data_IF_300170525278
#
_entry.id   IF_300170525278
#
_cell.length_a   1.000
_cell.length_b   1.000
_cell.length_c   1.000
_cell.angle_alpha   90.00
_cell.angle_beta   90.00
_cell.angle_gamma   90.00
#
_symmetry.space_group_name_H-M   'P 1'
#
loop_
_entity.id
_entity.type
_entity.pdbx_description
1 polymer ?
#
# COMPACT_ATOMS: atom_id res chain seq x y z
N UNK A 1 -8.96 7.15 3.11
CA UNK A 1 -9.24 7.10 1.40
C UNK A 1 -8.74 6.15 0.86
N UNK A 2 -9.48 5.54 -0.32
CA UNK A 2 -9.31 4.16 -0.76
C UNK A 2 -8.48 3.89 -1.71
N UNK A 3 -6.94 3.29 -1.69
CA UNK A 3 -6.19 3.15 -3.00
C UNK A 3 -6.24 2.20 -3.84
N UNK A 4 -6.43 1.75 -5.10
CA UNK A 4 -7.24 0.86 -5.43
C UNK A 4 -5.23 0.49 -6.18
N UNK A 5 -5.44 -1.21 -5.84
CA UNK A 5 -3.68 -1.63 -6.14
C UNK A 5 -4.03 -1.67 -7.98
N UNK A 6 -3.06 -1.23 -8.84
CA UNK A 6 -3.12 -1.35 -10.42
C UNK A 6 -1.41 -2.22 -10.79
N UNK A 7 -1.11 -3.70 -10.60
CA UNK A 7 -0.43 -3.97 -10.87
C UNK A 7 -0.10 -4.82 -12.45
N UNK A 8 1.06 -3.43 -13.19
CA UNK A 8 1.22 -3.60 -14.64
C UNK A 8 2.66 -4.59 -14.93
N UNK A 9 2.55 -6.03 -14.25
CA UNK A 9 3.08 -6.79 -14.13
C UNK A 9 3.20 -7.90 -15.38
N UNK A 10 3.94 -8.81 -16.09
CA UNK A 10 3.52 -9.59 -16.68
C UNK A 10 2.91 -10.51 -16.34
N UNK A 11 2.70 -10.83 -15.03
CA UNK A 11 2.18 -11.69 -14.61
C UNK A 11 0.64 -11.66 -14.31
N UNK A 12 0.41 -10.21 -14.04
CA UNK A 12 -0.75 -9.73 -14.05
C UNK A 12 -1.82 -9.76 -15.00
N UNK A 13 -1.28 -9.82 -16.14
CA UNK A 13 -2.35 -9.39 -17.91
C UNK A 13 -1.32 -10.52 -18.46
N UNK A 14 -1.31 -11.84 -18.77
CA UNK A 14 -0.62 -13.07 -19.43
C UNK A 14 -0.75 -13.56 -20.70
N UNK A 15 -1.79 -12.97 -20.78
CA UNK A 15 -2.55 -13.79 -22.55
C UNK A 15 -1.87 -12.73 -23.62
N UNK A 16 -1.67 -11.82 -23.53
CA UNK A 16 -1.20 -11.03 -25.10
C UNK A 16 -0.10 -10.22 -24.92
N UNK A 17 0.74 -9.42 -25.97
CA UNK A 17 1.57 -8.89 -26.28
C UNK A 17 1.46 -7.79 -25.44
N UNK A 18 2.21 -6.18 -24.88
CA UNK A 18 2.30 -5.03 -24.70
C UNK A 18 1.06 -4.12 -24.73
N UNK A 19 0.41 -4.40 -25.80
CA UNK A 19 -1.07 -3.60 -26.18
C UNK A 19 -1.89 -3.80 -25.25
N UNK A 20 -2.47 -5.49 -25.60
CA UNK A 20 -3.35 -6.09 -24.76
C UNK A 20 -3.20 -6.05 -23.29
N UNK A 21 -2.09 -5.92 -22.47
CA UNK A 21 -1.68 -5.88 -21.53
C UNK A 21 -2.01 -4.43 -20.57
N UNK A 22 -1.92 -3.63 -21.99
CA UNK A 22 -2.36 -1.85 -21.53
C UNK A 22 -3.58 -1.89 -21.21
N UNK A 23 -4.39 -2.12 -22.53
CA UNK A 23 -5.46 -2.06 -22.46
C UNK A 23 -6.43 -2.70 -20.62
N UNK A 24 -6.19 -3.70 -20.94
CA UNK A 24 -6.59 -4.89 -19.57
C UNK A 24 -6.05 -3.88 -17.92
N UNK A 25 -5.33 -2.92 -18.31
CA UNK A 25 -5.29 -2.92 -17.08
C UNK A 25 -5.75 -1.41 -17.13
N UNK A 26 -6.26 -0.48 -18.23
CA UNK A 26 -7.26 0.46 -17.97
C UNK A 26 -8.61 0.28 -17.98
N UNK A 27 -8.71 -1.36 -18.34
CA UNK A 27 -10.33 -1.69 -17.52
C UNK A 27 -10.55 -1.93 -16.34
N UNK A 28 -9.18 -2.30 -15.83
CA UNK A 28 -8.96 -2.75 -14.07
C UNK A 28 -9.04 -0.65 -13.58
N UNK A 29 -8.29 0.01 -14.21
CA UNK A 29 -8.56 1.04 -13.55
C UNK A 29 -10.03 1.48 -13.68
N UNK A 30 -10.81 1.85 -14.82
CA UNK A 30 -11.80 1.89 -14.80
C UNK A 30 -12.66 1.02 -13.86
N UNK A 31 -12.06 -0.11 -13.32
CA UNK A 31 -13.03 -0.63 -12.32
C UNK A 31 -12.78 -0.24 -11.24
N UNK A 32 -11.15 0.00 -10.88
CA UNK A 32 -11.22 0.14 -9.22
C UNK A 32 -11.90 2.08 -9.05
N UNK A 33 -11.79 2.86 -10.04
CA UNK A 33 -12.52 4.21 -10.04
C UNK A 33 -13.86 3.93 -9.72
N UNK A 34 -14.50 3.04 -10.81
CA UNK A 34 -16.42 3.03 -10.96
C UNK A 34 -16.58 2.04 -9.34
N UNK A 35 -15.36 1.60 -9.03
CA UNK A 35 -15.89 0.77 -7.36
C UNK A 35 -15.42 1.85 -6.27
N UNK A 36 -15.14 3.05 -6.41
CA UNK A 36 -14.86 4.07 -5.76
C UNK A 36 -13.37 4.35 -4.98
N UNK A 37 -12.42 3.81 -5.80
CA UNK A 37 -11.16 4.32 -5.49
C UNK A 37 -11.09 5.86 -5.37
N UNK A 38 -10.32 6.35 -4.57
CA UNK A 38 -9.82 7.31 -4.16
C UNK A 38 -8.58 7.91 -4.85
N UNK A 39 -8.13 6.82 -5.57
CA UNK A 39 -6.87 7.17 -6.36
C UNK A 39 -6.46 6.15 -7.21
N UNK A 40 -5.32 5.26 -7.60
CA UNK A 40 -4.79 4.63 -8.37
C UNK A 40 -3.76 4.12 -8.17
N UNK A 41 -2.98 3.19 -7.49
CA UNK A 41 -1.56 3.05 -7.26
C UNK A 41 -1.04 2.06 -8.13
N UNK A 42 -0.38 2.41 -8.95
CA UNK A 42 0.25 1.94 -10.35
C UNK A 42 1.63 1.50 -9.83
N UNK A 43 1.59 -0.34 -10.16
CA UNK A 43 3.22 -0.73 -9.85
C UNK A 43 3.90 -1.42 -11.18
N UNK A 44 4.95 -1.02 -11.53
CA UNK A 44 5.43 -1.98 -12.76
C UNK A 44 6.22 -2.96 -12.05
N UNK A 45 6.89 -3.45 -11.05
CA UNK A 45 7.88 -3.87 -10.46
C UNK A 45 7.09 -4.86 -9.48
N UNK A 46 7.68 -5.94 -8.84
CA UNK A 46 6.34 -6.94 -8.22
C UNK A 46 7.55 -7.21 -7.30
N UNK A 47 7.23 -6.75 -5.95
CA UNK A 47 7.88 -6.89 -4.56
C UNK A 47 7.42 -8.09 -3.38
N UNK A 48 7.13 -9.13 -4.74
CA UNK A 48 7.04 -9.80 -4.08
C UNK A 48 8.31 -11.00 -3.53
N UNK A 49 8.45 -11.97 -2.47
CA UNK A 49 9.56 -12.51 -2.28
C UNK A 49 10.20 -13.52 -3.41
N UNK A 50 11.08 -13.69 -3.67
CA UNK A 50 11.89 -14.01 -5.25
C UNK A 50 12.09 -13.66 -6.44
N UNK A 51 10.96 -12.03 -6.72
CA UNK A 51 10.92 -11.23 -7.53
C UNK A 51 11.90 -10.56 -8.08
N UNK A 52 11.95 -10.86 -9.45
CA UNK A 52 13.31 -10.59 -10.16
C UNK A 52 13.86 -9.28 -10.24
N UNK A 53 14.74 -8.05 -9.84
CA UNK A 53 14.54 -6.68 -10.18
C UNK A 53 14.24 -6.55 -11.91
N UNK A 54 13.16 -5.47 -11.79
CA UNK A 54 13.01 -4.72 -13.26
C UNK A 54 13.70 -3.85 -13.35
N UNK A 55 14.99 -3.87 -14.31
CA UNK A 55 15.12 -2.14 -15.12
C UNK A 55 14.48 -1.09 -15.10
N UNK A 56 14.68 0.21 -14.85
CA UNK A 56 13.90 1.32 -14.97
C UNK A 56 12.80 1.56 -16.07
N UNK A 57 14.06 1.34 -17.38
CA UNK A 57 13.56 1.36 -18.79
C UNK A 57 12.27 0.12 -18.88
N UNK A 58 12.27 -1.06 -18.37
CA UNK A 58 11.17 -1.85 -18.90
C UNK A 58 10.16 -1.20 -17.90
N UNK A 59 10.19 -1.21 -15.98
CA UNK A 59 9.52 -0.69 -15.51
C UNK A 59 8.45 0.73 -16.28
N UNK A 60 9.23 1.85 -17.14
CA UNK A 60 9.04 2.89 -17.67
C UNK A 60 8.05 1.92 -19.04
N UNK A 61 8.47 1.44 -19.66
CA UNK A 61 7.51 1.00 -20.59
C UNK A 61 6.07 -0.35 -20.43
N UNK A 62 6.27 -0.22 -19.26
CA UNK A 62 4.83 -0.58 -18.37
C UNK A 62 3.72 0.23 -17.99
N UNK A 63 4.29 1.17 -17.45
CA UNK A 63 3.32 1.94 -16.07
C UNK A 63 3.02 3.41 -16.93
N UNK A 64 4.24 3.69 -18.06
CA UNK A 64 3.92 5.17 -18.36
C UNK A 64 2.35 5.43 -19.47
N UNK A 65 2.71 4.36 -20.24
CA UNK A 65 1.34 4.12 -21.37
C UNK A 65 0.26 3.97 -20.82
N UNK A 66 -0.29 3.04 -19.28
CA UNK A 66 -0.98 3.22 -18.58
C UNK A 66 -1.29 4.69 -17.49
N UNK A 67 -0.41 5.45 -17.01
CA UNK A 67 -0.48 6.78 -16.56
C UNK A 67 -1.37 7.80 -17.47
N UNK A 68 -0.49 7.67 -18.94
CA UNK A 68 -1.54 8.55 -19.72
C UNK A 68 -2.53 8.27 -20.45
N UNK A 69 -2.83 6.53 -20.36
CA UNK A 69 -4.47 6.49 -20.80
C UNK A 69 -5.62 6.49 -19.62
N UNK A 70 -5.31 7.16 -17.85
CA UNK A 70 -5.90 6.52 -17.04
C UNK A 70 -5.88 8.15 -17.13
N UNK A 71 -5.02 8.92 -17.35
CA UNK A 71 -5.16 10.70 -17.19
C UNK A 71 -5.91 11.12 -18.49
N UNK A 72 -5.83 10.62 -19.66
CA UNK A 72 -6.54 10.79 -20.41
C UNK A 72 -8.57 10.53 -20.28
N UNK A 73 -8.71 9.56 -19.61
CA UNK A 73 -10.25 9.42 -19.87
C UNK A 73 -10.74 9.60 -18.03
N UNK A 74 -10.03 9.81 -17.03
CA UNK A 74 -10.25 10.65 -15.39
C UNK A 74 -8.92 12.02 -15.24
N UNK A 75 -9.31 12.89 -16.18
CA UNK A 75 -8.57 13.52 -15.72
C UNK A 75 -7.87 14.30 -14.42
N UNK A 76 -8.96 14.10 -13.26
CA UNK A 76 -9.03 14.55 -11.93
C UNK A 76 -8.71 13.21 -10.63
N UNK A 77 -7.81 12.65 -10.85
CA UNK A 77 -8.29 11.00 -10.25
C UNK A 77 -6.72 11.10 -10.08
N UNK A 78 -6.48 11.34 -8.90
CA UNK A 78 -5.07 11.28 -8.08
C UNK A 78 -4.18 10.01 -8.87
N UNK A 79 -2.92 9.56 -9.20
CA UNK A 79 -2.00 8.50 -9.65
C UNK A 79 -0.81 8.22 -8.89
N UNK A 80 -1.04 7.75 -8.31
CA UNK A 80 0.32 7.04 -7.30
C UNK A 80 0.59 5.85 -8.11
N UNK A 81 2.66 6.54 -7.82
CA UNK A 81 3.21 5.60 -8.83
C UNK A 81 4.22 4.85 -7.64
N UNK A 82 3.77 3.26 -7.76
CA UNK A 82 4.75 2.61 -7.04
C UNK A 82 5.94 2.24 -7.49
N UNK A 83 6.90 3.26 -6.81
CA UNK A 83 8.28 2.40 -7.31
C UNK A 83 9.72 2.82 -6.27
N UNK A 84 10.99 2.88 -6.30
CA UNK A 84 11.93 2.75 -5.78
C UNK A 84 12.87 3.42 -6.76
N UNK A 85 12.32 4.02 -7.80
CA UNK A 85 13.47 4.25 -8.72
C UNK A 85 13.13 5.78 -9.11
N UNK A 86 14.25 6.97 -8.88
CA UNK A 86 13.52 7.93 -9.12
C UNK A 86 13.58 8.60 -10.58
N UNK A 87 14.52 7.82 -11.59
CA UNK A 87 14.04 8.01 -12.61
C UNK A 87 12.72 7.47 -13.47
N UNK A 88 11.79 6.51 -12.88
CA UNK A 88 10.43 6.11 -12.75
C UNK A 88 9.58 6.96 -12.07
N UNK A 89 9.87 7.64 -10.95
CA UNK A 89 9.05 8.78 -10.07
C UNK A 89 9.02 9.77 -11.17
N UNK A 90 10.38 10.35 -11.49
CA UNK A 90 10.55 11.28 -12.70
C UNK A 90 9.61 11.75 -13.41
N UNK A 91 9.85 10.12 -14.80
CA UNK A 91 8.82 10.35 -15.63
C UNK A 91 7.23 9.84 -15.31
N UNK A 92 6.66 9.50 -14.27
CA UNK A 92 5.61 9.51 -14.34
C UNK A 92 4.71 10.25 -13.46
N UNK A 93 6.02 11.23 -12.72
CA UNK A 93 5.08 12.33 -12.42
C UNK A 93 4.85 13.40 -13.86
N UNK A 94 5.87 13.86 -14.71
CA UNK A 94 5.89 14.33 -15.65
C UNK A 94 4.64 13.70 -16.70
N UNK A 95 4.21 12.94 -16.46
CA UNK A 95 2.71 11.93 -17.26
C UNK A 95 1.38 12.37 -16.66
N UNK A 96 1.45 12.90 -15.05
CA UNK A 96 0.09 13.16 -14.32
C UNK A 96 0.18 12.47 -13.49
N UNK A 97 0.92 11.79 -12.87
CA UNK A 97 1.16 10.90 -11.53
C UNK A 97 1.22 12.13 -10.52
N UNK A 98 0.92 12.08 -9.37
CA UNK A 98 0.68 13.32 -8.48
C UNK A 98 1.32 12.54 -7.03
N UNK A 99 1.42 11.29 -6.75
CA UNK A 99 1.80 10.71 -5.52
C UNK A 99 2.96 9.76 -6.18
N UNK A 100 3.98 9.97 -5.01
CA UNK A 100 5.10 8.68 -5.07
C UNK A 100 5.03 7.72 -3.74
N UNK A 101 4.95 6.21 -4.32
CA UNK A 101 4.76 5.27 -3.07
C UNK A 101 5.65 4.48 -3.18
N UNK A 102 6.89 5.14 -2.52
CA UNK A 102 8.33 4.21 -2.24
C UNK A 102 8.11 3.48 -1.25
N UNK A 103 8.31 1.99 -1.47
CA UNK A 103 8.16 0.97 -0.62
C UNK A 103 9.64 0.51 0.18
N UNK A 104 10.61 1.57 -0.14
CA UNK A 104 11.85 1.99 0.74
C UNK A 104 12.44 2.80 1.41
N UNK A 105 11.06 3.52 1.78
CA UNK A 105 11.32 4.69 2.34
C UNK A 105 12.56 5.93 1.72
N UNK A 106 12.28 5.85 0.14
CA UNK A 106 13.62 6.72 -0.04
C UNK A 106 15.14 6.57 0.21
N UNK A 107 15.11 5.02 0.66
CA UNK A 107 16.73 4.58 1.02
C UNK A 107 17.26 4.25 0.06
N UNK A 108 16.99 3.33 -1.15
CA UNK A 108 17.29 2.59 -2.10
C UNK A 108 17.68 3.60 -3.27
N UNK A 109 16.86 4.86 -3.86
CA UNK A 109 17.52 5.49 -4.86
C UNK A 109 18.07 6.78 -3.94
N UNK A 110 19.37 7.49 -4.04
CA UNK A 110 19.56 8.46 -3.35
C UNK A 110 19.14 9.91 -4.38
N UNK A 111 18.71 9.59 -5.30
CA UNK A 111 17.60 10.57 -6.37
C UNK A 111 16.50 10.63 -5.72
N UNK A 112 15.38 9.97 -5.52
CA UNK A 112 14.14 9.99 -4.80
C UNK A 112 14.01 11.40 -4.28
N UNK A 113 14.36 11.49 -2.86
CA UNK A 113 13.48 12.59 -2.51
C UNK A 113 13.51 13.73 -3.60
N UNK A 114 15.05 14.75 -3.95
CA UNK A 114 15.15 15.49 -4.54
C UNK A 114 14.22 15.53 -5.54
N UNK A 115 13.66 14.17 -6.57
CA UNK A 115 12.75 14.26 -7.31
C UNK A 115 11.31 14.56 -6.99
N UNK A 116 11.36 13.62 -5.94
CA UNK A 116 10.03 14.48 -5.57
C UNK A 116 9.60 15.97 -5.19
N UNK A 117 10.72 16.18 -4.52
CA UNK A 117 10.55 18.14 -4.05
C UNK A 117 10.95 18.72 -4.76
N UNK A 118 11.16 18.25 -6.19
CA UNK A 118 11.31 19.40 -7.48
C UNK A 118 9.96 19.27 -8.65
N UNK A 119 9.35 18.05 -8.00
CA UNK A 119 8.02 17.78 -8.46
C UNK A 119 7.17 18.60 -7.64
N UNK A 120 7.44 18.94 -5.98
CA UNK A 120 6.07 19.02 -5.13
C UNK A 120 4.65 18.19 -5.01
N UNK A 121 5.58 16.88 -5.34
CA UNK A 121 4.41 15.93 -5.46
C UNK A 121 3.99 15.26 -3.72
N UNK A 122 2.85 14.22 -3.45
CA UNK A 122 2.74 13.86 -1.93
C UNK A 122 3.37 12.43 -2.14
N UNK A 123 3.97 11.57 -1.50
CA UNK A 123 5.25 10.46 -0.65
C UNK A 123 4.24 9.99 -0.05
N UNK A 124 4.86 8.32 -0.05
CA UNK A 124 4.00 7.83 0.91
C UNK A 124 5.65 7.13 1.13
N UNK A 125 6.13 6.95 2.33
CA UNK A 125 7.63 6.50 2.92
C UNK A 125 7.18 5.23 3.71
N UNK A 126 7.14 4.02 2.99
CA UNK A 126 7.22 2.81 3.60
C UNK A 126 8.25 2.18 4.63
N UNK A 127 8.28 1.92 5.63
CA UNK A 127 9.20 1.15 6.30
C UNK A 127 9.42 -0.12 5.75
N UNK A 128 10.48 -0.44 5.11
CA UNK A 128 11.13 -2.03 4.75
C UNK A 128 12.76 -1.83 5.45
N UNK A 129 12.99 -2.88 5.32
CA UNK A 129 14.80 -3.38 5.30
C UNK A 129 15.28 -4.04 4.21
N UNK A 130 16.52 -4.01 3.67
CA UNK A 130 17.15 -4.73 2.39
C UNK A 130 16.50 -3.93 1.30
N UNK A 131 16.59 -5.07 0.30
CA UNK A 131 16.81 -5.23 -1.28
C UNK A 131 15.09 -4.81 -1.69
N UNK A 132 14.75 -4.74 -3.08
CA UNK A 132 13.03 -5.03 -3.41
C UNK A 132 13.51 -6.55 -3.86
N UNK A 133 14.77 -7.30 -4.01
CA UNK A 133 14.47 -8.79 -3.86
C UNK A 133 14.19 -9.48 -3.03
N UNK A 134 14.38 -8.69 -1.53
CA UNK A 134 14.61 -9.62 0.02
C UNK A 134 13.39 -8.71 0.97
N UNK A 135 13.07 -7.73 0.59
CA UNK A 135 12.29 -6.92 1.75
C UNK A 135 10.91 -7.56 2.02
N UNK A 136 10.18 -8.08 1.17
CA UNK A 136 9.46 -8.91 1.30
C UNK A 136 9.75 -10.64 1.96
N UNK A 137 10.85 -10.64 2.20
CA UNK A 137 10.89 -12.11 2.94
C UNK A 137 11.16 -11.94 4.26
N UNK A 138 11.23 -13.09 5.07
CA UNK A 138 11.90 -12.77 6.31
C UNK A 138 13.40 -12.60 6.81
N UNK A 139 14.29 -12.46 5.34
CA UNK A 139 15.78 -12.41 6.03
C UNK A 139 16.17 -10.79 6.59
N UNK A 140 15.51 -9.86 6.43
CA UNK A 140 15.51 -8.64 7.62
C UNK A 140 14.38 -8.38 8.44
N UNK A 141 14.05 -9.27 8.98
CA UNK A 141 13.04 -9.28 9.82
C UNK A 141 13.40 -9.88 11.19
N UNK A 142 14.75 -9.17 11.36
CA UNK A 142 15.85 -8.82 12.84
C UNK A 142 14.90 -7.81 14.08
N UNK A 143 14.20 -7.60 14.54
CA UNK A 143 14.06 -6.92 15.53
C UNK A 143 14.22 -7.07 17.28
N UNK A 144 14.72 -6.04 18.23
CA UNK A 144 14.69 -6.40 19.31
C UNK A 144 13.51 -6.56 19.89
N UNK A 145 13.76 -6.11 21.33
CA UNK A 145 12.55 -6.24 22.29
C UNK A 145 10.99 -5.45 21.95
N UNK A 146 11.45 -4.16 21.00
CA UNK A 146 10.12 -3.61 20.74
C UNK A 146 10.54 -2.89 19.46
N UNK A 147 9.75 -4.31 18.27
CA UNK A 147 9.81 -4.12 16.95
C UNK A 147 8.91 -2.87 16.24
N UNK A 148 8.33 -2.43 17.06
CA UNK A 148 7.46 -1.68 16.97
C UNK A 148 7.77 -0.06 16.88
N UNK A 149 9.11 0.11 18.09
CA UNK A 149 9.85 1.16 18.20
C UNK A 149 10.55 1.27 17.14
N UNK A 150 11.60 0.19 16.64
CA UNK A 150 12.24 0.02 15.69
C UNK A 150 11.91 0.85 14.19
N UNK A 151 10.65 0.17 14.30
CA UNK A 151 9.58 0.61 12.81
C UNK A 151 9.51 2.05 12.88
N UNK A 152 8.96 2.76 13.99
CA UNK A 152 8.89 4.30 14.19
C UNK A 152 10.17 5.10 13.98
N UNK A 153 11.36 4.83 14.31
CA UNK A 153 12.55 5.22 14.70
C UNK A 153 12.57 5.80 13.01
N UNK A 154 12.81 4.13 12.51
CA UNK A 154 13.13 4.07 10.62
C UNK A 154 12.37 5.23 9.81
N UNK A 155 10.85 4.76 10.50
CA UNK A 155 10.20 5.90 9.73
C UNK A 155 10.71 7.33 9.94
N UNK A 156 11.01 7.91 11.39
CA UNK A 156 11.32 9.33 11.55
C UNK A 156 12.70 9.39 10.41
N UNK A 157 13.91 8.72 10.44
CA UNK A 157 14.97 8.43 9.34
C UNK A 157 14.50 9.34 8.29
N UNK A 158 13.48 8.30 7.74
CA UNK A 158 12.76 8.40 6.23
C UNK A 158 12.32 9.81 5.87
N UNK A 159 11.27 10.58 7.17
CA UNK A 159 11.02 11.56 7.53
C UNK A 159 11.74 12.80 7.13
N UNK A 160 12.85 12.59 7.98
CA UNK A 160 13.78 13.64 8.06
C UNK A 160 14.36 13.99 6.48
N UNK A 161 14.90 12.09 6.05
CA UNK A 161 15.36 12.15 4.40
C UNK A 161 14.74 13.45 3.92
N UNK A 162 12.97 12.78 3.67
CA UNK A 162 12.39 13.93 2.55
C UNK A 162 11.71 15.24 2.94
N UNK A 163 12.38 15.52 4.31
CA UNK A 163 11.76 16.67 4.58
C UNK A 163 13.33 17.88 4.47
N UNK A 164 14.61 17.27 4.51
CA UNK A 164 15.78 17.51 4.09
C UNK A 164 15.87 17.87 2.75
N UNK A 165 15.20 17.23 1.87
CA UNK A 165 15.60 17.56 0.62
C UNK A 165 14.14 18.42 0.48
N UNK A 166 13.53 18.69 1.13
CA UNK A 166 12.57 19.97 0.49
C UNK A 166 10.85 19.50 0.52
N UNK A 167 10.89 18.15 0.54
CA UNK A 167 8.99 17.85 0.90
C UNK A 167 8.78 18.44 2.06
N UNK A 168 7.55 18.88 1.66
CA UNK A 168 6.38 19.39 2.74
C UNK A 168 5.83 18.56 3.33
N UNK A 169 6.24 18.69 4.67
CA UNK A 169 5.12 17.65 5.62
C UNK A 169 3.90 17.62 5.88
N UNK A 170 3.49 18.18 4.65
CA UNK A 170 1.48 18.02 4.44
C UNK A 170 1.38 17.29 3.25
N UNK A 171 2.70 16.85 2.93
CA UNK A 171 3.07 16.17 1.57
C UNK A 171 3.49 14.05 1.69
N UNK A 172 3.37 14.28 3.37
CA UNK A 172 4.07 13.03 3.55
C UNK A 172 2.60 12.10 4.29
N UNK A 173 2.78 11.23 3.88
CA UNK A 173 2.24 9.89 4.07
C UNK A 173 3.30 8.41 5.28
N UNK A 174 2.97 8.39 5.99
CA UNK A 174 4.22 6.96 6.40
C UNK A 174 3.28 5.43 6.35
N UNK A 175 3.52 4.58 6.33
CA UNK A 175 3.42 3.84 5.70
C UNK A 175 4.17 2.13 6.58
N UNK A 176 3.84 1.84 7.68
CA UNK A 176 4.38 0.93 8.87
C UNK A 176 4.87 -0.22 7.67
N UNK A 177 4.78 -0.61 6.75
CA UNK A 177 5.20 -2.00 6.14
C UNK A 177 5.05 -2.98 6.79
N UNK A 178 3.75 -3.02 6.98
CA UNK A 178 3.03 -4.62 6.64
C UNK A 178 3.36 -5.79 6.00
N UNK A 179 3.99 -6.94 6.08
CA UNK A 179 4.23 -7.71 5.26
C UNK A 179 5.72 -7.75 4.92
N UNK A 180 6.70 -6.82 4.92
CA UNK A 180 7.53 -5.84 4.62
C UNK A 180 8.65 -6.40 5.48
N UNK A 181 9.92 -7.20 5.26
CA UNK A 181 10.72 -7.34 6.63
C UNK A 181 10.08 -7.73 7.62
N UNK A 182 9.38 -8.18 8.09
CA UNK A 182 8.55 -8.57 9.32
C UNK A 182 7.86 -9.76 9.20
N UNK A 183 8.21 -10.55 10.09
CA UNK A 183 7.50 -11.80 10.54
C UNK A 183 6.21 -11.39 10.52
N UNK A 184 4.85 -12.68 10.80
CA UNK A 184 3.73 -12.47 11.17
C UNK A 184 3.51 -11.35 12.26
N UNK A 185 4.53 -12.07 13.84
CA UNK A 185 4.04 -11.74 14.77
C UNK A 185 4.55 -10.17 15.05
N UNK A 186 5.55 -9.29 14.31
CA UNK A 186 5.80 -8.07 13.89
C UNK A 186 4.67 -7.17 13.02
N UNK A 187 4.14 -7.76 11.82
CA UNK A 187 3.38 -7.53 11.46
C UNK A 187 2.00 -7.36 12.51
N UNK A 188 1.88 -8.40 13.53
CA UNK A 188 0.82 -7.75 13.85
C UNK A 188 0.85 -7.39 15.23
N UNK A 189 2.29 -7.06 15.49
CA UNK A 189 2.15 -6.24 16.64
C UNK A 189 2.51 -4.54 16.19
N UNK A 190 2.20 -4.22 15.05
CA UNK A 190 2.29 -3.03 14.43
C UNK A 190 1.24 -2.65 14.31
N UNK A 191 0.16 -3.50 13.83
CA UNK A 191 -1.17 -3.53 13.55
C UNK A 191 -2.25 -3.33 15.01
N UNK A 192 -1.51 -4.03 15.93
CA UNK A 192 -2.05 -3.94 17.62
C UNK A 192 -2.21 -2.54 18.27
N UNK A 193 -1.01 -2.22 17.72
CA UNK A 193 -0.23 -0.98 18.62
C UNK A 193 -0.26 0.45 17.58
N UNK A 194 -0.88 0.25 16.42
CA UNK A 194 -0.67 1.57 15.39
C UNK A 194 -0.81 2.53 15.65
N UNK A 195 -1.58 3.01 17.00
CA UNK A 195 -1.49 4.19 17.04
C UNK A 195 -0.12 5.01 17.73
N UNK A 196 0.56 4.13 18.08
CA UNK A 196 2.08 5.03 18.39
C UNK A 196 2.85 5.43 17.09
N UNK A 197 2.31 4.35 15.91
CA UNK A 197 2.90 5.31 14.69
C UNK A 197 1.80 6.74 14.36
N UNK A 198 0.65 6.53 14.54
CA UNK A 198 -0.59 7.97 14.19
C UNK A 198 0.00 8.84 15.09
N UNK A 199 0.90 8.46 16.02
CA UNK A 199 1.63 9.30 17.04
C UNK A 199 2.74 10.12 15.95
N UNK A 200 3.48 10.28 15.14
CA UNK A 200 4.40 10.58 14.37
C UNK A 200 3.62 11.54 13.88
N UNK A 201 2.05 11.89 13.94
CA UNK A 201 1.22 13.33 12.96
C UNK A 201 1.43 13.05 11.78
N UNK A 202 1.53 11.63 10.55
CA UNK A 202 1.34 11.77 9.88
C UNK A 202 0.40 10.70 9.26
N UNK A 203 -0.32 11.36 7.91
CA UNK A 203 -1.45 10.49 7.39
C UNK A 203 -0.77 8.76 7.72
N UNK A 204 -1.43 7.98 8.37
CA UNK A 204 -0.98 6.32 8.50
C UNK A 204 -1.64 5.71 7.15
N UNK A 205 -1.38 5.21 6.27
CA UNK A 205 -0.97 4.09 5.09
C UNK A 205 -1.10 2.95 5.29
N UNK A 206 -1.50 2.14 5.20
CA UNK A 206 -1.76 1.05 5.25
C UNK A 206 -2.34 -0.25 4.03
N UNK A 207 -1.09 -1.03 3.62
CA UNK A 207 -1.16 -1.76 2.74
C UNK A 207 -0.97 -3.66 3.07
N UNK A 208 -2.05 -3.95 3.64
CA UNK A 208 -2.36 -5.49 4.18
C UNK A 208 -2.84 -6.16 3.06
N UNK A 209 -3.65 -5.28 2.28
CA UNK A 209 -4.35 -6.62 1.09
C UNK A 209 -3.69 -7.68 0.79
N UNK A 210 -3.98 -9.07 0.83
CA UNK A 210 -3.89 -10.28 0.59
C UNK A 210 -2.55 -10.40 1.10
N UNK A 211 -1.74 -9.85 2.22
CA UNK A 211 -0.23 -10.09 2.35
C UNK A 211 -0.55 -11.34 3.15
N UNK A 212 0.55 -11.91 3.68
CA UNK A 212 1.10 -12.99 4.19
C UNK A 212 -0.14 -13.12 5.60
N UNK A 213 0.37 -12.02 6.47
CA UNK A 213 -0.77 -12.06 7.61
C UNK A 213 -1.52 -11.92 7.86
N UNK A 214 -2.69 -11.84 6.67
CA UNK A 214 -3.72 -12.11 6.58
C UNK A 214 -4.04 -13.98 6.28
N UNK A 215 -3.51 -14.34 5.68
CA UNK A 215 -3.44 -15.90 5.58
C UNK A 215 -3.35 -16.31 6.94
N UNK A 216 -2.39 -15.96 7.30
CA UNK A 216 -2.37 -16.45 9.00
C UNK A 216 -2.86 -15.50 10.23
N UNK A 217 -3.84 -15.00 10.10
CA UNK A 217 -4.39 -14.33 10.79
C UNK A 217 -5.87 -15.50 10.88
N UNK A 218 -6.50 -15.62 9.22
CA UNK A 218 -7.30 -16.79 9.36
C UNK A 218 -6.88 -18.04 9.78
N UNK A 219 -5.55 -18.30 9.44
CA UNK A 219 -5.80 -19.79 10.45
C UNK A 219 -5.21 -19.95 11.48
N UNK A 220 -5.10 -18.79 12.20
CA UNK A 220 -4.87 -18.44 13.87
C UNK A 220 -6.53 -18.65 14.02
N UNK A 221 -7.29 -18.11 13.75
CA UNK A 221 -8.86 -18.09 13.84
C UNK A 221 -9.38 -18.88 13.60
N UNK A 222 -8.71 -20.20 12.89
CA UNK A 222 -9.28 -21.29 12.60
C UNK A 222 -8.99 -22.31 13.27
N UNK A 223 -7.81 -22.22 14.38
CA UNK A 223 -6.98 -23.21 15.14
C UNK A 223 -7.52 -22.90 16.27
N UNK A 224 -7.07 -21.45 17.12
CA UNK A 224 -7.85 -20.84 18.12
C UNK A 224 -8.77 -21.28 18.86
N UNK A 225 -9.79 -21.30 17.73
CA UNK A 225 -11.53 -20.99 17.86
C UNK A 225 -11.64 -19.34 18.53
N UNK A 226 -12.13 -18.63 17.33
CA UNK A 226 -12.79 -17.37 17.47
C UNK A 226 -14.02 -17.56 18.57
N UNK A 227 -14.26 -16.75 19.38
CA UNK A 227 -15.56 -16.94 20.24
C UNK A 227 -16.87 -16.98 19.21
N UNK A 228 -17.17 -16.90 18.03
CA UNK A 228 -17.76 -17.03 17.28
C UNK A 228 -18.00 -18.14 16.13
N UNK A 229 -16.49 -18.93 16.07
CA UNK A 229 -16.41 -20.20 15.48
C UNK A 229 -16.85 -21.36 15.90
N UNK A 230 -18.04 -21.41 15.20
CA UNK A 230 -18.94 -22.52 15.40
C UNK A 230 -18.41 -23.88 14.12
N UNK A 231 -17.64 -23.55 12.99
CA UNK A 231 -16.80 -24.28 11.97
C UNK A 231 -15.04 -23.62 11.44
N UNK A 232 -14.44 -24.48 11.53
CA UNK A 232 -13.21 -23.91 11.11
C UNK A 232 -12.65 -24.52 9.67
N UNK A 233 -12.33 -23.15 8.93
CA UNK A 233 -11.81 -23.23 7.95
C UNK A 233 -10.63 -24.42 7.78
N UNK A 234 -10.72 -25.12 6.61
CA UNK A 234 -9.45 -25.82 6.56
C UNK A 234 -8.71 -24.85 5.70
N UNK A 235 -6.87 -24.85 5.95
CA UNK A 235 -5.96 -23.92 6.01
C UNK A 235 -5.87 -24.25 4.15
N UNK A 236 -5.80 -25.44 3.21
CA UNK A 236 -6.02 -25.45 2.24
C UNK A 236 -7.03 -24.82 1.64
N UNK A 237 -8.06 -24.46 1.93
CA UNK A 237 -8.97 -23.37 1.51
C UNK A 237 -9.23 -22.37 1.60
N UNK A 238 -8.46 -21.44 2.15
CA UNK A 238 -8.25 -19.85 1.94
C UNK A 238 -8.24 -19.51 0.48
N UNK A 239 -9.05 -18.86 0.43
CA UNK A 239 -9.79 -18.11 -1.19
C UNK A 239 -8.85 -17.00 -1.26
N UNK A 240 -8.38 -16.24 -2.30
CA UNK A 240 -8.85 -14.71 -2.23
C UNK A 240 -9.90 -14.45 -1.88
N UNK A 241 -10.62 -14.66 -1.98
CA UNK A 241 -11.77 -13.78 -1.54
C UNK A 241 -12.33 -13.69 0.42
N UNK A 242 -11.43 -15.09 0.96
CA UNK A 242 -11.59 -14.83 2.27
C UNK A 242 -10.38 -14.27 2.86
N UNK A 243 -9.46 -13.78 2.26
CA UNK A 243 -8.09 -12.86 1.93
C UNK A 243 -8.61 -11.45 1.89
N UNK A 244 -9.69 -10.81 1.10
CA UNK A 244 -10.19 -9.46 0.60
C UNK A 244 -11.33 -9.42 1.60
N UNK A 245 -11.79 -10.69 2.06
CA UNK A 245 -13.11 -10.42 3.28
C UNK A 245 -12.44 -10.01 4.44
N UNK A 246 -11.05 -10.99 4.98
CA UNK A 246 -10.14 -10.52 6.01
C UNK A 246 -9.52 -8.92 5.89
N UNK A 247 -9.29 -8.48 4.73
CA UNK A 247 -8.59 -7.57 4.66
C UNK A 247 -9.37 -6.28 4.87
N UNK A 248 -11.20 -6.15 5.04
CA UNK A 248 -11.55 -5.64 4.91
C UNK A 248 -11.86 -5.23 6.64
N UNK A 249 -12.07 -6.56 7.31
CA UNK A 249 -11.76 -6.38 8.78
C UNK A 249 -10.18 -5.68 9.15
N UNK A 250 -9.25 -5.78 9.20
CA UNK A 250 -8.22 -5.64 9.41
C UNK A 250 -8.20 -4.18 9.34
N UNK A 251 -8.51 -3.60 8.41
CA UNK A 251 -8.79 -1.87 7.82
C UNK A 251 -9.50 -1.28 8.57
N UNK A 252 -10.48 -1.69 8.71
CA UNK A 252 -11.92 -1.35 9.41
C UNK A 252 -10.86 -1.58 11.52
N UNK A 253 -10.15 -2.51 11.84
CA UNK A 253 -9.28 -2.02 13.06
C UNK A 253 -8.52 -0.59 12.65
N UNK A 254 -7.75 -0.62 11.82
CA UNK A 254 -7.04 0.00 11.52
C UNK A 254 -7.54 1.56 11.44
N UNK A 255 -8.49 1.54 11.00
CA UNK A 255 -9.24 2.75 10.78
C UNK A 255 -9.52 3.83 12.42
N UNK A 256 -9.76 2.69 13.04
CA UNK A 256 -10.25 2.79 14.30
C UNK A 256 -9.18 3.24 15.26
N UNK A 257 -8.31 2.48 14.65
CA UNK A 257 -6.61 3.05 15.47
C UNK A 257 -6.00 4.58 15.17
N UNK A 258 -6.67 4.92 13.92
CA UNK A 258 -6.27 6.13 13.39
C UNK A 258 -5.52 6.15 11.87
N UNK A 259 -5.19 4.91 11.47
CA UNK A 259 -5.16 4.98 10.02
C UNK A 259 -6.32 5.62 9.30
N UNK A 260 -5.71 6.49 7.99
CA UNK A 260 -6.49 7.26 6.81
C UNK A 260 -6.70 6.91 5.55
N UNK A 261 -5.56 6.26 5.06
CA UNK A 261 -5.11 5.28 3.61
C UNK A 261 -5.16 4.28 4.07
N UNK A 262 -5.94 3.65 2.25
CA UNK A 262 -5.37 1.58 2.64
C UNK A 262 -5.34 1.27 1.29
N UNK A 263 -4.61 0.87 1.24
CA UNK A 263 -3.78 0.45 -0.27
C UNK A 263 -4.22 -1.12 -0.54
N UNK A 264 -5.45 -1.40 -1.84
CA UNK A 264 -6.34 -2.35 -1.55
C UNK A 264 -6.56 -3.00 -3.02
N UNK A 265 -6.25 -4.33 -3.37
CA UNK A 265 -6.96 -5.17 -4.59
C UNK A 265 -8.46 -5.21 -4.66
N UNK A 266 -9.69 -5.06 -3.90
CA UNK A 266 -10.41 -5.22 -3.86
C UNK A 266 -11.56 -3.70 -2.96
N UNK A 267 -11.96 -2.73 -4.09
CA UNK A 267 -12.02 -1.51 -3.37
C UNK A 267 -13.22 -1.18 -2.86
N UNK A 268 -14.41 -2.18 -3.89
CA UNK A 268 -15.96 -1.74 -3.23
C UNK A 268 -16.45 -2.55 -1.73
N UNK A 269 -15.77 -3.88 -1.32
CA UNK A 269 -15.72 -4.03 0.28
C UNK A 269 -15.48 -3.17 0.96
N UNK A 270 -13.96 -2.75 0.60
CA UNK A 270 -13.25 -1.82 1.30
C UNK A 270 -13.97 -0.28 1.26
N UNK A 271 -14.62 0.16 0.26
CA UNK A 271 -15.32 1.68 0.45
C UNK A 271 -16.10 1.19 1.29
N UNK A 272 -17.38 0.20 0.80
CA UNK A 272 -18.24 0.38 1.53
C UNK A 272 -18.03 0.19 3.44
N UNK A 273 -17.19 -0.67 3.74
CA UNK A 273 -16.98 -0.90 4.86
C UNK A 273 -16.04 -0.01 5.64
N UNK A 274 -15.40 0.67 5.41
CA UNK A 274 -14.70 2.03 5.86
C UNK A 274 -15.32 3.30 6.12
N UNK A 275 -16.43 3.55 4.93
CA UNK A 275 -17.37 4.55 4.90
C UNK A 275 -18.10 4.80 6.35
N UNK A 276 -19.02 3.07 6.41
CA UNK A 276 -19.49 2.57 7.23
C UNK A 276 -19.23 2.74 8.59
N UNK A 277 -17.78 2.08 9.04
CA UNK A 277 -17.02 2.85 9.79
C UNK A 277 -16.78 4.06 10.34
N UNK A 278 -16.53 4.63 9.61
CA UNK A 278 -16.29 5.95 9.70
C UNK A 278 -17.31 6.93 10.45
N UNK A 279 -18.35 6.83 9.62
CA UNK A 279 -19.51 7.42 10.12
C UNK A 279 -20.63 7.08 11.71
N UNK A 280 -19.65 5.88 12.22
CA UNK A 280 -19.61 5.47 13.48
C UNK A 280 -18.38 6.33 14.28
N UNK A 281 -17.35 6.25 13.69
CA UNK A 281 -16.61 7.49 14.70
C UNK A 281 -17.63 8.33 15.61
N UNK A 282 -16.76 8.75 16.51
CA UNK A 282 -17.70 9.82 17.59
C UNK A 282 -17.66 11.04 16.96
N UNK A 283 -16.83 11.54 15.62
CA UNK A 283 -16.65 12.82 15.65
C UNK A 283 -17.80 12.90 14.23
N UNK A 284 -18.18 11.92 13.79
CA UNK A 284 -18.80 12.00 12.27
C UNK A 284 -21.08 11.51 13.14
N UNK A 285 -20.51 10.58 14.08
CA UNK A 285 -21.77 10.45 14.62
C UNK A 285 -22.76 11.19 15.39
N UNK A 286 -22.10 12.74 15.70
CA UNK A 286 -22.70 13.53 16.48
C UNK A 286 -23.63 14.47 15.16
N UNK A 287 -23.34 14.03 13.64
CA UNK A 287 -23.64 14.86 12.77
C UNK A 287 -25.63 13.99 12.24
N UNK A 288 -25.21 12.90 12.52
CA UNK A 288 -26.42 12.05 12.56
C UNK A 288 -27.60 12.22 13.66
N UNK A 289 -27.24 12.76 14.92
CA UNK A 289 -28.51 12.82 16.49
C UNK A 289 -28.51 14.43 15.86
N UNK A 290 -28.36 15.33 14.90
CA UNK A 290 -29.39 16.70 14.24
C UNK A 290 -29.76 16.98 13.30
#
# INVERSE_FOLDING_TARGET
>A
MVFGILNVTPDSFSDGGNFVSTEAALAQADRLISEGADAVDIGGESTRPGAKPVPARDELKRVLPVIRGIRSRWAEIPISIDTVKADVARAALAEGASIVNDVSGMSLDPEMPGVCAEAGCSVVLMHSRGSVSDMASYDNAVYGDDPVGEVISELEESIQLAQSAGIHPTKIAVDPGIGFSKKTGHSLAVLVELQRVVALGYPVFIGASRKRVIAELIRYTTVTGSPSAGTTLAPQMISHDDRDMTTVGVNVVALYSGARIFRVHRVRPNRLALDAAWALTPEEADMFAR
#
